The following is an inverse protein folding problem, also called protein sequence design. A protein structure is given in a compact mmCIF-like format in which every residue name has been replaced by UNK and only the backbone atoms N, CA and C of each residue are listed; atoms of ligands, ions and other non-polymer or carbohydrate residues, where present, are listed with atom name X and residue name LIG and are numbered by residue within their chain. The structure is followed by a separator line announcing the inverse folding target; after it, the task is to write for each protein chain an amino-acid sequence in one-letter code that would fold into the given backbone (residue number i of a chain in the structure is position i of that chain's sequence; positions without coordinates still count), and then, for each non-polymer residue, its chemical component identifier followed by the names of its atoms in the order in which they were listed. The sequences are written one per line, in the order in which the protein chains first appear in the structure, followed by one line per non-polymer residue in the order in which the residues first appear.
data_IF_395311321559
#
_entry.id   IF_395311321559
#
_cell.length_a   1.000
_cell.length_b   1.000
_cell.length_c   1.000
_cell.angle_alpha   90.00
_cell.angle_beta   90.00
_cell.angle_gamma   90.00
#
_symmetry.space_group_name_H-M   'P 1'
#
loop_
_entity.id
_entity.type
_entity.pdbx_description
1 polymer ?
#
# COMPACT_ATOMS: atom_id res chain seq x y z
N UNK A 1 11.91 -1.51 31.71
CA UNK A 1 11.60 -0.33 31.81
C UNK A 1 10.54 0.49 31.23
N UNK A 2 9.30 1.39 31.52
CA UNK A 2 8.32 2.12 30.85
C UNK A 2 9.37 2.92 30.20
N UNK A 3 9.28 3.56 28.82
CA UNK A 3 10.13 4.89 28.76
C UNK A 3 9.55 5.95 29.32
N UNK A 4 10.06 6.74 30.06
CA UNK A 4 9.49 7.93 30.19
C UNK A 4 8.67 8.48 29.16
N UNK A 5 7.21 8.82 29.43
CA UNK A 5 6.85 9.25 28.27
C UNK A 5 6.77 10.97 28.23
N UNK A 6 6.75 11.43 26.97
CA UNK A 6 7.35 13.31 26.67
C UNK A 6 6.23 13.89 27.30
N UNK A 7 6.19 14.57 27.88
CA UNK A 7 5.29 15.81 28.91
C UNK A 7 4.94 16.87 28.10
N UNK A 8 5.44 17.23 26.55
CA UNK A 8 5.11 17.75 25.35
C UNK A 8 5.70 17.40 23.92
N UNK A 9 4.91 17.48 23.41
CA UNK A 9 5.33 17.12 21.75
C UNK A 9 4.55 17.87 20.72
N UNK A 10 5.16 18.58 19.37
CA UNK A 10 4.69 19.54 18.65
C UNK A 10 3.19 18.56 17.67
N UNK A 11 3.71 17.68 17.35
CA UNK A 11 2.93 16.36 16.71
C UNK A 11 2.65 15.06 17.59
N UNK A 12 1.32 14.78 17.89
CA UNK A 12 0.74 13.43 18.65
C UNK A 12 0.51 12.73 17.80
N UNK A 13 0.92 11.34 17.12
CA UNK A 13 0.22 10.24 16.57
C UNK A 13 -0.18 8.98 16.96
N UNK A 14 -1.42 9.00 16.60
CA UNK A 14 -2.02 7.83 17.88
C UNK A 14 -2.27 6.76 16.55
N UNK A 15 -1.49 5.73 17.21
CA UNK A 15 -1.75 4.25 16.47
C UNK A 15 -0.35 3.90 15.94
N UNK A 16 -0.04 2.99 15.69
CA UNK A 16 1.54 2.26 15.22
C UNK A 16 1.16 1.55 14.16
N UNK A 17 -0.63 1.31 13.39
CA UNK A 17 -0.19 0.82 11.70
C UNK A 17 0.71 1.57 10.99
N UNK A 18 0.58 1.21 9.77
CA UNK A 18 1.46 1.45 8.76
C UNK A 18 1.37 2.97 8.30
N UNK A 19 -0.51 3.73 8.22
CA UNK A 19 -0.44 5.20 8.37
C UNK A 19 0.29 5.80 9.25
N UNK A 20 -0.09 5.52 10.67
CA UNK A 20 0.68 5.78 11.60
C UNK A 20 2.38 6.48 11.88
N UNK A 21 2.74 5.02 11.26
CA UNK A 21 4.33 5.26 11.15
C UNK A 21 4.95 5.33 9.69
N UNK A 22 4.25 5.60 9.06
CA UNK A 22 4.50 6.38 7.73
C UNK A 22 4.23 8.20 7.98
N UNK A 23 3.23 8.23 8.75
CA UNK A 23 3.22 9.63 8.60
C UNK A 23 4.23 10.33 9.67
N UNK A 24 4.75 9.87 10.97
CA UNK A 24 5.53 9.81 11.87
C UNK A 24 7.09 9.88 10.99
N UNK A 25 7.18 8.89 10.00
CA UNK A 25 8.74 9.11 9.30
C UNK A 25 8.19 10.12 8.42
N UNK A 26 7.49 10.45 7.60
CA UNK A 26 7.25 11.96 6.76
C UNK A 26 7.01 13.52 7.10
N UNK A 27 7.25 13.70 8.55
CA UNK A 27 7.03 14.69 8.94
C UNK A 27 8.08 14.36 9.76
N UNK A 28 8.71 13.57 10.52
CA UNK A 28 9.81 13.50 10.91
C UNK A 28 10.93 14.27 10.05
N UNK A 29 11.07 13.43 8.72
CA UNK A 29 12.05 13.81 7.30
C UNK A 29 11.68 15.08 7.04
N UNK A 30 10.62 15.84 7.61
CA UNK A 30 10.41 16.85 6.69
C UNK A 30 10.30 17.97 8.43
N UNK A 31 11.57 18.13 9.40
CA UNK A 31 11.82 18.54 10.13
C UNK A 31 10.69 19.45 10.93
N UNK A 32 9.63 18.27 11.03
CA UNK A 32 8.32 19.13 11.36
C UNK A 32 7.76 19.48 13.27
N UNK A 33 9.17 19.21 13.91
CA UNK A 33 8.99 19.54 15.03
C UNK A 33 9.08 18.14 16.19
N UNK A 34 8.89 18.04 17.12
CA UNK A 34 9.10 16.79 18.13
C UNK A 34 7.71 16.37 17.54
N UNK A 35 7.71 15.13 17.02
CA UNK A 35 7.15 13.90 16.45
C UNK A 35 6.84 13.00 17.41
N UNK A 36 5.80 12.30 18.08
CA UNK A 36 6.02 11.41 18.56
C UNK A 36 4.86 10.58 18.72
N UNK A 37 5.05 9.40 18.22
CA UNK A 37 3.83 7.99 17.89
C UNK A 37 3.48 7.19 19.54
N UNK A 38 2.36 6.88 19.60
CA UNK A 38 2.03 6.05 20.82
C UNK A 38 1.19 4.93 20.19
N UNK A 39 1.83 3.78 20.53
CA UNK A 39 0.76 2.79 19.85
C UNK A 39 0.25 2.01 21.32
N UNK A 40 -0.66 1.54 21.28
CA UNK A 40 -1.51 0.84 22.83
C UNK A 40 -1.07 -0.58 23.24
N UNK A 41 -0.16 -1.25 22.03
CA UNK A 41 0.01 -2.64 22.30
C UNK A 41 1.60 -2.54 21.49
N UNK A 42 2.00 -3.01 20.20
CA UNK A 42 3.06 -2.95 19.13
C UNK A 42 2.39 -2.80 18.02
N UNK A 43 3.90 -2.01 17.46
CA UNK A 43 3.39 -1.73 15.64
C UNK A 43 3.13 -3.23 15.28
N UNK A 44 2.00 -2.32 14.05
CA UNK A 44 1.40 -3.52 13.69
C UNK A 44 0.43 -4.30 14.47
N UNK A 45 0.27 -4.31 15.31
CA UNK A 45 -0.71 -5.04 16.06
C UNK A 45 -2.40 -5.19 15.81
N UNK A 46 -2.75 -3.82 14.71
CA UNK A 46 -4.18 -3.75 14.31
C UNK A 46 -3.90 -4.63 12.51
N UNK A 47 -5.25 -3.44 11.97
CA UNK A 47 -5.50 -3.94 10.56
C UNK A 47 -4.19 -4.08 10.23
N UNK A 48 -2.81 -2.93 10.09
CA UNK A 48 -1.78 -3.26 9.31
C UNK A 48 -0.95 -4.48 9.26
N UNK A 49 -0.97 -5.27 10.82
CA UNK A 49 -0.62 -6.22 10.66
C UNK A 49 -0.90 -7.92 10.24
N UNK A 50 -2.83 -8.19 9.90
CA UNK A 50 -3.50 -8.61 9.71
C UNK A 50 -4.20 -8.71 8.40
N UNK A 51 -3.31 -8.13 7.47
CA UNK A 51 -4.23 -7.57 5.94
C UNK A 51 -3.60 -8.65 4.89
N UNK A 52 -4.58 -8.91 4.10
CA UNK A 52 -3.98 -9.28 2.26
C UNK A 52 -3.23 -8.96 2.02
N UNK A 53 -2.42 -7.64 2.58
CA UNK A 53 -1.45 -7.25 2.29
C UNK A 53 -1.00 -6.64 0.60
N UNK A 54 -2.48 -6.58 -0.04
CA UNK A 54 -1.56 -6.44 -1.77
C UNK A 54 -1.62 -5.27 -2.06
N UNK A 55 -0.51 -4.79 -2.57
CA UNK A 55 -0.08 -3.95 -3.61
C UNK A 55 -0.27 -4.09 -4.75
N UNK A 56 -1.17 -2.73 -5.09
CA UNK A 56 -1.45 -2.73 -6.02
C UNK A 56 -2.00 -1.30 -6.67
N UNK A 57 -2.23 -0.73 -7.84
CA UNK A 57 -2.18 0.33 -8.61
C UNK A 57 -3.66 1.07 -8.98
N UNK A 58 -4.75 -0.73 -9.33
CA UNK A 58 -5.87 -0.56 -9.58
C UNK A 58 -6.97 0.36 -9.35
N UNK A 59 -7.03 1.13 -9.44
CA UNK A 59 -8.56 2.06 -8.79
C UNK A 59 -9.50 2.29 -9.78
N UNK A 60 -10.57 2.56 -9.55
CA UNK A 60 -11.46 3.49 -10.58
C UNK A 60 -11.77 4.81 -11.02
N UNK A 61 -11.11 5.40 -9.61
CA UNK A 61 -11.22 6.91 -9.51
C UNK A 61 -9.78 7.98 -9.46
N UNK A 62 -9.58 8.71 -10.36
CA UNK A 62 -8.24 9.71 -10.39
C UNK A 62 -7.87 9.55 -9.06
N UNK A 63 -7.94 10.29 -8.56
CA UNK A 63 -7.73 10.93 -7.32
C UNK A 63 -6.56 9.56 -6.44
N UNK A 64 -7.41 8.41 -6.36
CA UNK A 64 -7.24 7.26 -5.88
C UNK A 64 -6.06 6.94 -6.88
N UNK A 65 -5.92 6.68 -7.99
CA UNK A 65 -4.92 6.05 -8.63
C UNK A 65 -3.67 7.59 -8.39
N UNK A 66 -4.05 8.50 -8.85
CA UNK A 66 -2.77 9.54 -8.19
C UNK A 66 -2.05 9.27 -6.78
N UNK A 67 -3.01 9.03 -5.79
CA UNK A 67 -2.03 8.74 -4.67
C UNK A 67 -1.41 7.19 -4.91
N UNK A 68 -2.13 6.13 -4.95
CA UNK A 68 -1.53 5.21 -5.44
C UNK A 68 0.10 4.64 -6.08
N UNK A 69 -0.31 5.71 -6.58
CA UNK A 69 1.00 5.73 -7.88
C UNK A 69 2.12 6.29 -6.90
N UNK A 70 1.91 7.27 -6.61
CA UNK A 70 2.82 7.74 -5.36
C UNK A 70 3.10 6.84 -4.52
N UNK A 71 2.20 6.18 -3.63
CA UNK A 71 2.63 5.80 -2.74
C UNK A 71 3.48 4.26 -3.47
N UNK A 72 2.85 3.86 -4.33
CA UNK A 72 3.61 2.37 -4.53
C UNK A 72 5.19 2.94 -4.97
N UNK A 73 5.63 3.94 -5.60
CA UNK A 73 7.19 4.08 -5.26
C UNK A 73 7.68 4.02 -4.44
N UNK A 74 6.77 4.23 -3.13
CA UNK A 74 7.99 3.86 -1.65
C UNK A 74 8.30 2.54 -1.62
N UNK A 75 6.99 1.81 -2.15
CA UNK A 75 7.35 0.60 -1.72
C UNK A 75 8.11 -0.40 -2.76
N UNK A 76 8.04 0.23 -3.97
CA UNK A 76 8.62 -0.47 -4.79
C UNK A 76 10.40 -0.36 -4.99
N UNK A 77 10.59 0.81 -4.43
CA UNK A 77 11.97 1.52 -4.22
C UNK A 77 12.50 1.50 -3.02
N UNK A 78 12.00 0.36 -2.36
CA UNK A 78 11.95 0.78 -0.26
C UNK A 78 13.62 0.56 0.08
N UNK A 79 14.56 -0.16 -0.32
CA UNK A 79 15.30 0.21 0.02
C UNK A 79 16.15 1.47 -0.17
N UNK A 80 15.74 2.55 -1.07
CA UNK A 80 16.25 3.50 -1.28
C UNK A 80 15.55 4.68 -0.65
N UNK A 81 14.09 4.42 -0.20
CA UNK A 81 13.29 5.31 0.30
C UNK A 81 13.30 5.03 1.62
N UNK A 82 13.07 4.13 1.91
CA UNK A 82 12.77 4.02 3.08
C UNK A 82 14.03 3.24 4.08
N UNK A 83 15.02 2.47 3.66
CA UNK A 83 15.75 1.66 4.12
C UNK A 83 15.76 0.62 4.32
N UNK A 84 16.65 -0.36 4.49
CA UNK A 84 16.70 -1.69 4.80
C UNK A 84 16.12 -2.87 3.90
N UNK A 85 15.70 -4.10 4.06
CA UNK A 85 15.72 -5.23 2.99
C UNK A 85 14.54 -4.88 2.13
N UNK A 86 14.31 -4.97 0.93
CA UNK A 86 13.00 -5.48 -0.23
C UNK A 86 11.64 -5.39 0.63
N UNK A 87 10.69 -4.69 0.99
CA UNK A 87 9.24 -5.44 1.36
C UNK A 87 7.94 -5.66 0.66
N UNK A 88 8.33 -5.25 -0.76
CA UNK A 88 7.25 -5.66 -1.87
C UNK A 88 7.61 -7.05 -2.42
N UNK A 89 7.10 -8.13 -2.89
CA UNK A 89 6.82 -8.90 -4.16
C UNK A 89 5.69 -8.44 -5.55
N UNK A 90 7.16 -8.47 -6.70
CA UNK A 90 5.90 -8.23 -7.58
C UNK A 90 5.48 -9.45 -8.26
N UNK A 91 4.78 -10.00 -8.48
CA UNK A 91 3.85 -11.22 -8.95
C UNK A 91 2.64 -10.79 -9.94
N UNK A 92 2.27 -9.41 -10.04
CA UNK A 92 1.34 -8.81 -10.98
C UNK A 92 -0.13 -9.10 -9.98
N UNK A 93 -0.61 -8.05 -10.58
CA UNK A 93 -2.22 -8.09 -10.42
C UNK A 93 -3.10 -7.97 -11.79
N UNK A 94 -4.46 -9.07 -11.60
CA UNK A 94 -5.48 -8.87 -12.37
C UNK A 94 -7.22 -8.12 -11.80
N UNK A 95 -7.81 -7.59 -13.18
CA UNK A 95 -8.84 -7.39 -12.86
C UNK A 95 -9.78 -8.04 -14.24
N UNK A 96 -10.64 -8.72 -13.45
CA UNK A 96 -11.63 -9.96 -15.04
C UNK A 96 -12.88 -9.33 -15.03
N UNK A 97 -13.48 -9.21 -16.38
CA UNK A 97 -14.82 -8.73 -16.95
C UNK A 97 -15.21 -10.41 -17.48
N UNK A 98 -16.06 -11.26 -16.83
CA UNK A 98 -17.67 -12.05 -16.84
C UNK A 98 -17.89 -11.69 -18.17
N UNK A 99 -18.22 -13.03 -19.13
CA UNK A 99 -19.30 -12.43 -20.01
C UNK A 99 -20.54 -13.25 -19.89
N UNK A 100 -20.92 -12.22 -18.79
CA UNK A 100 -22.03 -12.61 -18.21
C UNK A 100 -23.09 -11.31 -18.50
N UNK A 101 -23.57 -10.71 -17.40
CA UNK A 101 -24.96 -10.16 -17.60
C UNK A 101 -24.32 -8.61 -17.09
N UNK A 102 -23.96 -7.68 -18.29
CA UNK A 102 -23.51 -6.49 -18.33
C UNK A 102 -22.18 -7.03 -18.81
N UNK A 103 -21.71 -7.46 -19.33
CA UNK A 103 -20.37 -7.58 -19.94
C UNK A 103 -20.14 -6.34 -20.70
N UNK A 104 -21.01 -5.84 -21.46
CA UNK A 104 -20.58 -5.07 -22.57
C UNK A 104 -20.37 -3.54 -21.95
N UNK A 105 -20.77 -3.31 -20.77
CA UNK A 105 -21.06 -2.44 -19.74
C UNK A 105 -19.60 -1.94 -19.05
N UNK A 106 -19.44 -3.64 -18.97
CA UNK A 106 -18.23 -3.68 -17.77
C UNK A 106 -16.84 -3.61 -18.43
N UNK A 107 -16.91 -4.11 -19.50
CA UNK A 107 -15.90 -4.37 -20.85
C UNK A 107 -15.49 -2.41 -20.99
N UNK A 108 -16.65 -1.70 -21.13
CA UNK A 108 -16.51 -0.43 -21.48
C UNK A 108 -16.19 0.47 -20.07
N UNK A 109 -16.38 0.18 -19.30
CA UNK A 109 -15.67 0.33 -18.03
C UNK A 109 -14.12 -0.14 -17.85
N UNK A 110 -14.38 -1.06 -18.05
CA UNK A 110 -12.20 -1.73 -17.54
C UNK A 110 -11.53 -0.86 -18.73
N UNK A 111 -11.74 -0.58 -20.10
CA UNK A 111 -11.18 0.16 -20.82
C UNK A 111 -11.20 1.16 -20.54
N UNK A 112 -12.30 2.48 -19.74
CA UNK A 112 -12.07 3.29 -19.48
C UNK A 112 -11.00 3.56 -18.45
N UNK A 113 -10.93 2.22 -17.54
CA UNK A 113 -10.13 2.37 -16.49
C UNK A 113 -8.58 2.62 -16.77
N UNK A 114 -8.70 1.69 -17.17
CA UNK A 114 -7.07 1.87 -18.22
C UNK A 114 -6.59 2.58 -18.40
N UNK A 115 -7.22 3.39 -19.35
CA UNK A 115 -6.91 4.22 -20.09
C UNK A 115 -7.13 5.54 -18.90
N UNK A 116 -7.62 5.71 -17.84
CA UNK A 116 -7.70 6.52 -16.91
C UNK A 116 -6.36 6.33 -16.03
N UNK A 117 -5.93 4.92 -15.54
CA UNK A 117 -4.68 4.92 -15.27
C UNK A 117 -3.15 5.24 -15.88
N UNK A 118 -3.50 4.80 -17.04
CA UNK A 118 -2.07 5.07 -18.17
C UNK A 118 -2.18 6.32 -18.38
N UNK A 119 -3.05 7.68 -18.37
CA UNK A 119 -3.03 9.18 -17.92
C UNK A 119 -2.21 9.33 -16.89
N UNK A 120 -2.69 8.79 -16.37
CA UNK A 120 -1.98 9.30 -14.68
C UNK A 120 -0.66 8.53 -14.47
N UNK A 121 -0.34 7.50 -15.80
CA UNK A 121 1.41 6.80 -15.35
C UNK A 121 1.24 5.73 -14.65
N UNK A 122 0.22 4.83 -14.30
CA UNK A 122 -0.05 3.70 -13.94
C UNK A 122 0.08 2.47 -15.44
N UNK A 123 1.17 1.73 -15.47
CA UNK A 123 1.60 0.90 -16.82
C UNK A 123 0.16 -0.23 -16.45
N UNK A 124 -0.94 0.03 -16.82
CA UNK A 124 -1.84 -1.02 -16.91
C UNK A 124 -2.44 -1.26 -18.15
N UNK A 125 -2.50 -2.71 -18.59
CA UNK A 125 -2.74 -3.21 -20.18
C UNK A 125 -3.82 -3.79 -19.92
N UNK A 126 -4.99 -3.80 -21.02
CA UNK A 126 -5.80 -5.11 -21.35
C UNK A 126 -5.33 -6.29 -22.13
N UNK A 127 -5.23 -7.15 -21.52
CA UNK A 127 -5.03 -8.45 -22.11
C UNK A 127 -5.90 -9.59 -22.33
N UNK A 128 -5.82 -10.71 -22.90
CA UNK A 128 -6.80 -11.14 -23.45
C UNK A 128 -6.98 -12.78 -22.50
N UNK A 129 -7.94 -13.56 -22.47
CA UNK A 129 -8.40 -14.65 -21.27
C UNK A 129 -6.81 -15.56 -21.79
N UNK A 130 -6.53 -16.03 -22.99
CA UNK A 130 -5.46 -16.75 -23.41
C UNK A 130 -4.14 -16.25 -22.60
N UNK A 131 -4.01 -15.03 -23.09
CA UNK A 131 -2.82 -14.12 -22.20
C UNK A 131 -2.44 -14.46 -20.71
N UNK A 132 -4.03 -14.67 -19.94
CA UNK A 132 -3.92 -14.80 -18.56
C UNK A 132 -3.81 -16.05 -18.00
N UNK A 133 -4.38 -16.69 -19.13
CA UNK A 133 -3.98 -18.43 -19.09
C UNK A 133 -2.13 -18.61 -19.01
N UNK A 134 -1.78 -18.31 -19.92
CA UNK A 134 -0.24 -18.24 -19.92
C UNK A 134 0.70 -17.72 -18.91
N UNK A 135 -0.14 -17.33 -18.52
CA UNK A 135 0.89 -15.82 -16.95
C UNK A 135 0.09 -17.22 -15.67
N UNK A 136 -1.04 -17.65 -15.73
CA UNK A 136 -1.16 -18.48 -14.58
C UNK A 136 -2.03 -19.75 -15.27
N UNK A 137 -1.71 -20.71 -16.11
CA UNK A 137 -2.20 -21.72 -15.87
C UNK A 137 -3.67 -22.22 -15.72
N UNK A 138 -3.41 -22.24 -14.41
CA UNK A 138 -4.16 -23.00 -13.11
C UNK A 138 -5.74 -21.82 -13.17
N UNK A 139 -5.36 -21.05 -14.03
CA UNK A 139 -6.95 -19.92 -13.88
C UNK A 139 -7.66 -20.51 -14.84
N UNK A 140 -9.09 -20.52 -14.89
CA UNK A 140 -10.17 -21.02 -15.58
C UNK A 140 -10.41 -19.56 -16.29
N UNK A 141 -10.86 -19.89 -17.61
CA UNK A 141 -10.76 -18.27 -18.61
C UNK A 141 -12.09 -18.36 -19.62
N UNK A 142 -12.67 -19.93 -19.80
CA UNK A 142 -13.97 -19.94 -20.53
C UNK A 142 -14.91 -18.69 -20.33
N UNK A 143 -15.10 -18.61 -18.89
CA UNK A 143 -16.50 -17.51 -18.67
C UNK A 143 -15.75 -15.81 -18.66
N UNK A 144 -14.54 -15.80 -19.10
CA UNK A 144 -14.09 -14.19 -19.07
C UNK A 144 -14.10 -13.49 -20.44
N UNK A 145 -14.12 -12.47 -20.83
CA UNK A 145 -14.30 -11.56 -21.64
C UNK A 145 -12.54 -10.68 -22.05
N UNK A 146 -12.66 -10.46 -20.90
CA UNK A 146 -11.55 -9.18 -20.68
C UNK A 146 -11.13 -8.92 -19.46
N UNK A 147 -9.72 -8.75 -19.43
CA UNK A 147 -8.70 -8.76 -18.33
C UNK A 147 -8.12 -7.14 -17.92
N UNK A 148 -7.60 -6.64 -17.21
CA UNK A 148 -7.27 -6.02 -17.16
C UNK A 148 -6.04 -6.42 -16.08
N UNK A 149 -4.32 -5.65 -16.78
CA UNK A 149 -3.36 -6.45 -15.87
C UNK A 149 -2.11 -5.33 -15.38
N UNK A 150 -2.02 -5.39 -14.34
CA UNK A 150 -1.05 -4.48 -13.89
C UNK A 150 0.35 -5.52 -13.33
N UNK A 151 1.33 -5.34 -14.41
CA UNK A 151 2.55 -6.55 -14.37
C UNK A 151 3.70 -6.04 -12.87
N UNK A 152 3.48 -4.65 -12.20
CA UNK A 152 4.12 -4.47 -11.30
C UNK A 152 3.77 -4.57 -9.70
N UNK A 153 2.34 -4.80 -9.44
CA UNK A 153 1.51 -5.06 -8.58
C UNK A 153 1.69 -5.91 -7.89
N UNK A 154 1.57 -6.71 -6.74
CA UNK A 154 1.80 -7.70 -6.29
C UNK A 154 1.30 -7.69 -4.71
N UNK A 155 2.00 -8.06 -3.55
CA UNK A 155 1.51 -8.01 -2.17
C UNK A 155 3.05 -7.75 -1.62
N UNK A 156 3.06 -7.37 -0.49
CA UNK A 156 4.28 -6.58 0.39
C UNK A 156 4.22 -7.62 1.87
N UNK A 157 5.42 -7.68 2.22
CA UNK A 157 5.39 -8.34 4.36
C UNK A 157 4.86 -6.87 5.00
N UNK A 158 3.76 -6.93 5.38
CA UNK A 158 2.72 -5.45 5.91
C UNK A 158 3.46 -5.84 7.45
N UNK A 159 3.66 -6.33 7.85
CA UNK A 159 4.24 -6.13 9.13
C UNK A 159 6.04 -5.59 9.21
N UNK A 160 7.07 -6.27 8.44
CA UNK A 160 7.77 -6.05 7.43
C UNK A 160 7.94 -4.73 7.47
N UNK A 161 7.37 -3.96 6.20
CA UNK A 161 7.10 -2.72 5.73
C UNK A 161 6.22 -1.77 7.01
N UNK A 162 5.46 -1.94 7.49
CA UNK A 162 5.39 -1.36 8.87
C UNK A 162 6.09 -1.00 9.65
N UNK A 163 7.30 -2.14 10.42
CA UNK A 163 8.24 -1.75 11.56
C UNK A 163 9.34 -1.75 10.81
N UNK A 164 9.40 -1.59 9.48
CA UNK A 164 10.54 -0.91 8.58
C UNK A 164 10.55 0.77 8.78
N UNK A 165 9.24 1.33 8.46
CA UNK A 165 8.87 2.86 8.48
C UNK A 165 8.81 3.07 9.67
N UNK A 166 8.48 2.18 10.76
CA UNK A 166 8.41 2.95 12.48
C UNK A 166 10.15 3.30 12.75
N UNK A 167 11.27 1.93 12.01
CA UNK A 167 12.35 2.18 11.99
C UNK A 167 13.07 3.37 11.45
N UNK A 168 12.82 3.33 10.39
CA UNK A 168 12.66 4.91 9.46
C UNK A 168 12.60 6.26 10.49
N UNK A 169 11.38 6.51 10.82
CA UNK A 169 11.00 7.27 11.65
C UNK A 169 11.65 7.81 12.62
N UNK A 170 12.33 6.68 13.49
CA UNK A 170 12.95 6.72 14.53
C UNK A 170 14.42 7.21 14.10
N UNK A 171 15.17 6.33 12.90
CA UNK A 171 16.24 7.28 12.41
C UNK A 171 16.28 8.81 11.97
N UNK A 172 15.04 9.16 11.51
CA UNK A 172 14.69 10.54 11.11
C UNK A 172 14.12 11.27 12.03
N UNK A 173 14.34 10.89 13.86
CA UNK A 173 13.95 11.74 14.64
C UNK A 173 13.03 11.62 15.42
N UNK A 174 11.43 10.86 15.28
CA UNK A 174 10.61 10.67 15.74
C UNK A 174 10.79 9.82 17.16
N UNK A 175 9.73 10.13 17.97
CA UNK A 175 9.75 9.41 19.29
C UNK A 175 8.65 8.31 19.25
N UNK A 176 8.72 6.93 19.35
CA UNK A 176 7.87 5.67 19.44
C UNK A 176 7.60 4.94 20.32
N UNK A 177 6.44 5.29 21.32
CA UNK A 177 6.03 4.30 22.59
C UNK A 177 5.12 3.38 22.00
N UNK A 178 5.24 2.46 22.15
CA UNK A 178 4.35 0.88 22.47
C UNK A 178 4.05 0.75 23.90
N UNK A 179 3.06 -0.33 23.96
CA UNK A 179 2.39 0.29 25.46
C UNK A 179 1.89 0.78 25.93
N UNK A 180 1.30 1.71 25.13
CA UNK A 180 0.86 3.52 25.54
C UNK A 180 -0.62 3.75 24.92
N UNK A 181 -1.18 3.22 25.48
CA UNK A 181 -2.74 3.66 25.10
C UNK A 181 -3.11 4.79 25.63
N UNK A 182 -3.37 5.52 24.72
CA UNK A 182 -3.99 7.04 24.61
C UNK A 182 -5.40 6.85 25.21
N UNK A 183 -5.80 7.75 26.70
CA UNK A 183 -7.18 8.15 27.55
C UNK A 183 -7.94 9.04 27.24
N UNK A 184 -9.09 9.41 27.62
CA UNK A 184 -9.85 10.09 28.18
C UNK A 184 -9.77 10.58 28.95
#
# INVERSE_FOLDING_TARGET
MMADLPTAVDVAIVGGGIMGTSLAWALAKRGAGRVALFERSVIAAGASGRTGALLRQHYSNRPEAMLVRESFQVFSNWPEVVGGPPVHTPTGLVVIVDAGRGCEENLARLHRNVAMQNAVGIPASVISPEQLQRLQPATRVDDLTAVAFEPLSGYVDAIAATQGMARAAMVAGAEIYEASPVTA
#
